data_IF_046045989724
#
_entry.id   IF_046045989724
#
_cell.length_a   1.000
_cell.length_b   1.000
_cell.length_c   1.000
_cell.angle_alpha   90.00
_cell.angle_beta   90.00
_cell.angle_gamma   90.00
#
_symmetry.space_group_name_H-M   'P 1'
#
loop_
_entity.id
_entity.type
_entity.pdbx_description
1 polymer ?
#
# COMPACT_ATOMS: atom_id res chain seq x y z
N UNK A 1 5.19 21.97 1.93
CA UNK A 1 4.13 21.21 3.25
C UNK A 1 2.80 20.28 2.54
N UNK A 2 3.26 18.98 1.97
CA UNK A 2 2.31 18.90 1.26
C UNK A 2 1.18 18.25 2.21
N UNK A 3 0.21 18.30 1.71
CA UNK A 3 -0.96 18.01 2.27
C UNK A 3 -1.39 16.29 1.87
N UNK A 4 -1.44 15.68 2.65
CA UNK A 4 -1.67 14.05 2.33
C UNK A 4 -3.37 14.00 2.11
N UNK A 5 -4.27 14.53 3.04
CA UNK A 5 -5.90 14.43 2.36
C UNK A 5 -6.64 16.08 2.03
N UNK A 6 -6.16 16.37 0.71
CA UNK A 6 -6.22 18.08 0.90
C UNK A 6 -7.95 18.64 1.35
N UNK A 7 -9.35 18.04 1.08
CA UNK A 7 -10.42 18.48 1.39
C UNK A 7 -9.96 18.47 3.04
N UNK A 8 -9.62 17.59 3.85
CA UNK A 8 -9.69 17.68 5.27
C UNK A 8 -8.80 18.35 5.76
N UNK A 9 -7.46 19.22 4.75
CA UNK A 9 -6.62 20.22 4.92
C UNK A 9 -6.93 21.54 4.35
N UNK A 10 -8.70 22.16 4.08
CA UNK A 10 -9.15 22.64 4.02
C UNK A 10 -9.05 23.31 2.23
N UNK A 11 -8.79 22.49 1.41
CA UNK A 11 -9.05 22.62 0.12
C UNK A 11 -10.67 22.49 -0.36
N UNK A 12 -10.41 23.14 -1.53
CA UNK A 12 -11.83 24.17 -1.80
C UNK A 12 -12.98 22.59 -2.33
N UNK A 13 -12.48 21.82 -3.47
CA UNK A 13 -13.40 21.07 -3.54
C UNK A 13 -13.30 19.39 -2.54
N UNK A 14 -14.45 18.79 -2.12
CA UNK A 14 -14.31 17.65 -2.23
C UNK A 14 -13.89 16.42 -2.37
N UNK A 15 -12.66 16.12 -2.17
CA UNK A 15 -11.60 15.28 -2.67
C UNK A 15 -11.55 13.41 -1.95
N UNK A 16 -11.96 13.42 -1.28
CA UNK A 16 -12.04 12.31 -0.02
C UNK A 16 -13.83 12.35 0.44
N UNK A 17 -14.70 12.23 -0.11
CA UNK A 17 -16.09 12.34 0.27
C UNK A 17 -16.23 11.22 1.65
N UNK A 18 -15.67 9.92 1.32
CA UNK A 18 -16.01 8.34 1.91
C UNK A 18 -15.30 8.87 3.57
N UNK A 19 -13.71 9.33 3.32
CA UNK A 19 -13.11 9.76 4.61
C UNK A 19 -14.26 10.77 5.11
N UNK A 20 -14.76 11.64 4.80
CA UNK A 20 -15.08 12.78 5.32
C UNK A 20 -16.71 12.51 6.29
N UNK A 21 -17.38 11.44 5.88
CA UNK A 21 -18.73 11.36 6.01
C UNK A 21 -18.35 10.00 7.39
N UNK A 22 -16.82 9.04 7.08
CA UNK A 22 -16.40 8.37 8.55
C UNK A 22 -16.41 9.61 9.70
N UNK A 23 -15.51 10.29 9.48
CA UNK A 23 -15.41 11.15 10.47
C UNK A 23 -16.59 11.81 10.90
N UNK A 24 -17.75 12.82 10.10
CA UNK A 24 -18.78 13.40 10.77
C UNK A 24 -19.83 11.89 11.55
N UNK A 25 -19.45 10.77 10.86
CA UNK A 25 -19.95 9.71 12.40
C UNK A 25 -19.58 8.86 13.34
N UNK A 26 -18.25 10.14 13.82
CA UNK A 26 -17.79 9.92 15.15
C UNK A 26 -16.86 8.50 15.03
N UNK A 27 -16.50 8.08 13.66
CA UNK A 27 -15.60 6.82 13.97
C UNK A 27 -14.13 7.44 14.00
N UNK A 28 -13.56 6.64 14.57
CA UNK A 28 -12.07 6.76 15.01
C UNK A 28 -11.10 6.81 13.87
N UNK A 29 -11.11 8.04 13.22
CA UNK A 29 -10.17 8.21 12.05
C UNK A 29 -9.65 9.66 12.81
N UNK A 30 -8.07 9.18 12.28
CA UNK A 30 -7.16 10.36 12.65
C UNK A 30 -6.39 11.07 11.46
N UNK A 31 -6.62 12.46 11.06
CA UNK A 31 -5.90 12.86 10.02
C UNK A 31 -4.98 13.82 10.21
N UNK A 32 -3.59 13.27 9.77
CA UNK A 32 -2.69 14.55 10.27
C UNK A 32 -2.46 15.64 8.65
N UNK A 33 -2.51 16.90 9.33
CA UNK A 33 -2.12 18.27 8.42
C UNK A 33 -1.54 18.40 7.86
N UNK A 34 -0.15 18.09 8.46
CA UNK A 34 1.39 18.35 8.50
C UNK A 34 2.51 17.53 8.17
N UNK A 35 2.64 16.34 7.01
CA UNK A 35 3.19 15.60 6.31
C UNK A 35 4.17 16.12 5.49
N UNK A 36 5.32 15.50 5.51
CA UNK A 36 5.98 15.51 4.06
C UNK A 36 7.13 14.57 4.05
N UNK A 37 6.91 14.46 2.39
CA UNK A 37 7.42 13.23 2.28
C UNK A 37 9.22 12.89 2.24
N UNK A 38 9.82 12.01 2.24
CA UNK A 38 11.03 11.72 2.20
C UNK A 38 11.68 12.42 0.83
N UNK A 39 11.02 12.49 -0.55
CA UNK A 39 11.45 12.69 -1.45
C UNK A 39 10.28 12.34 -2.30
N UNK A 40 10.59 13.21 -3.90
CA UNK A 40 9.57 13.40 -4.91
C UNK A 40 9.80 12.46 -5.96
N UNK A 41 10.25 11.48 -6.05
CA UNK A 41 10.39 10.57 -6.28
C UNK A 41 10.12 8.92 -5.87
N UNK A 42 8.81 7.86 -6.49
CA UNK A 42 8.87 6.98 -5.47
C UNK A 42 9.84 6.32 -5.49
N UNK A 43 11.29 6.11 -6.15
CA UNK A 43 12.48 5.31 -6.32
C UNK A 43 12.88 5.81 -5.05
N UNK A 44 12.87 7.28 -4.79
CA UNK A 44 13.29 7.41 -3.63
C UNK A 44 12.49 7.12 -2.21
N UNK A 45 11.58 7.32 -1.96
CA UNK A 45 10.52 7.52 -1.39
C UNK A 45 10.11 6.19 -0.62
N UNK A 46 9.84 5.49 -1.42
CA UNK A 46 9.22 4.11 -0.92
C UNK A 46 10.47 3.81 0.24
N UNK A 47 12.18 3.62 -0.74
CA UNK A 47 12.92 3.00 0.12
C UNK A 47 13.14 3.74 1.43
N UNK A 48 13.40 4.86 1.45
CA UNK A 48 13.70 5.52 3.04
C UNK A 48 12.32 5.79 3.68
N UNK A 49 11.19 5.79 3.35
CA UNK A 49 10.08 5.82 4.71
C UNK A 49 10.09 4.20 5.08
N UNK A 50 10.86 3.09 4.46
CA UNK A 50 11.26 2.13 5.22
C UNK A 50 12.73 1.92 5.96
N UNK A 51 13.35 2.41 5.41
CA UNK A 51 14.39 2.26 5.73
C UNK A 51 14.94 2.97 7.33
N UNK A 52 15.70 3.30 8.46
CA UNK A 52 15.65 3.26 9.58
C UNK A 52 16.61 4.48 9.22
N UNK A 53 16.59 5.25 8.48
CA UNK A 53 17.49 6.30 8.16
C UNK A 53 16.16 7.38 7.89
N UNK A 54 16.48 8.96 8.41
CA UNK A 54 16.06 10.00 8.59
C UNK A 54 16.11 10.49 6.61
N UNK A 55 14.97 11.32 6.80
CA UNK A 55 15.14 12.15 5.34
C UNK A 55 16.20 13.11 4.73
N UNK A 56 17.14 13.30 6.02
CA UNK A 56 18.35 14.19 5.99
C UNK A 56 19.69 13.47 5.35
N UNK A 57 19.61 11.88 6.56
CA UNK A 57 20.75 11.44 5.98
C UNK A 57 20.51 10.11 5.14
N UNK A 58 19.05 10.11 4.31
CA UNK A 58 18.80 8.68 3.31
C UNK A 58 20.27 8.59 2.57
N UNK A 59 20.67 7.56 2.54
CA UNK A 59 21.65 6.96 1.76
C UNK A 59 21.41 5.93 1.10
N UNK A 60 20.60 5.18 -0.41
CA UNK A 60 20.01 4.56 -1.50
C UNK A 60 20.95 3.11 -0.90
N UNK A 61 22.27 3.39 -1.20
CA UNK A 61 23.26 2.34 -0.89
C UNK A 61 22.99 1.45 0.66
N UNK A 62 23.68 2.53 1.41
CA UNK A 62 23.29 2.11 2.95
C UNK A 62 21.69 1.44 3.54
N UNK A 63 20.75 2.19 2.71
CA UNK A 63 19.24 1.58 2.92
C UNK A 63 19.21 0.21 2.65
N UNK A 64 20.02 -0.27 1.18
CA UNK A 64 20.08 -1.53 0.57
C UNK A 64 20.92 -2.26 1.51
N UNK A 65 21.72 -1.94 2.14
CA UNK A 65 22.66 -3.10 2.96
C UNK A 65 22.16 -3.13 4.48
N UNK A 66 21.00 -2.59 4.11
CA UNK A 66 20.73 -2.84 6.12
C UNK A 66 19.04 -3.90 6.07
N UNK A 67 18.62 -3.90 7.01
CA UNK A 67 17.17 -4.15 7.55
C UNK A 67 16.20 -3.24 7.44
N UNK A 68 15.06 -3.20 6.80
CA UNK A 68 14.43 -2.05 6.62
C UNK A 68 13.23 -2.89 7.83
N UNK A 69 11.60 -1.88 7.88
CA UNK A 69 10.94 -1.76 8.55
C UNK A 69 9.98 -3.76 8.94
N UNK A 70 10.01 -3.85 7.27
CA UNK A 70 9.55 -5.23 6.80
C UNK A 70 10.42 -6.16 7.15
N UNK A 71 11.62 -6.65 7.39
CA UNK A 71 12.55 -7.41 7.87
C UNK A 71 12.77 -7.51 9.48
N UNK A 72 12.48 -6.25 10.11
CA UNK A 72 12.49 -6.09 11.44
C UNK A 72 11.05 -6.83 11.79
N UNK A 73 10.30 -6.59 11.27
CA UNK A 73 8.90 -6.85 11.48
C UNK A 73 8.67 -8.84 11.73
N UNK A 74 9.21 -8.93 10.39
CA UNK A 74 9.55 -10.48 9.86
C UNK A 74 10.48 -11.25 11.13
N UNK A 75 11.61 -10.30 11.43
CA UNK A 75 12.01 -11.04 12.65
C UNK A 75 11.63 -11.16 14.20
N UNK A 76 10.65 -10.20 14.18
CA UNK A 76 9.72 -10.37 15.14
C UNK A 76 8.89 -11.56 15.48
N UNK A 77 8.79 -12.08 14.26
CA UNK A 77 8.00 -12.88 14.12
C UNK A 77 6.12 -12.94 13.62
N UNK A 78 6.40 -11.75 13.26
CA UNK A 78 5.47 -10.94 12.70
C UNK A 78 5.36 -11.49 11.00
N UNK A 79 3.95 -12.20 10.78
CA UNK A 79 3.55 -12.12 9.31
C UNK A 79 3.75 -11.11 9.00
N UNK A 80 4.43 -11.18 7.52
CA UNK A 80 4.64 -10.02 6.37
C UNK A 80 4.23 -10.48 5.30
N UNK A 81 3.38 -9.30 4.65
CA UNK A 81 3.05 -9.62 2.87
C UNK A 81 3.33 -8.53 2.56
N UNK A 82 3.38 -7.98 1.32
CA UNK A 82 3.44 -6.76 1.02
C UNK A 82 2.49 -7.37 -0.86
N UNK A 83 0.91 -6.56 -0.79
CA UNK A 83 0.26 -6.79 -2.38
C UNK A 83 0.99 -5.60 -2.92
N UNK A 84 1.23 -5.38 -4.25
CA UNK A 84 2.06 -4.63 -5.24
C UNK A 84 1.06 -4.19 -6.25
N UNK A 85 0.34 -3.21 -6.54
CA UNK A 85 -0.25 -2.74 -7.82
C UNK A 85 0.21 -1.65 -8.55
N UNK A 86 1.31 -1.22 -8.48
CA UNK A 86 1.81 -0.23 -9.44
C UNK A 86 3.31 -0.50 -9.57
N UNK A 87 4.48 0.08 -9.96
CA UNK A 87 5.32 -0.53 -10.81
C UNK A 87 6.51 -0.67 -10.25
N UNK A 88 6.26 -1.30 -8.85
CA UNK A 88 6.78 -2.43 -8.35
C UNK A 88 7.56 -1.69 -6.89
N UNK A 89 7.70 -2.61 -5.59
CA UNK A 89 8.29 -2.12 -4.17
C UNK A 89 9.68 -0.98 -3.90
N UNK A 90 10.11 -1.24 -5.27
CA UNK A 90 11.34 -0.88 -5.02
C UNK A 90 12.77 -1.16 -4.26
N UNK A 91 12.78 -2.56 -4.11
CA UNK A 91 13.47 -3.15 -3.22
C UNK A 91 13.34 -4.03 -1.66
N UNK A 92 11.71 -2.81 -1.22
CA UNK A 92 11.78 -3.15 -0.17
C UNK A 92 10.89 -4.31 0.01
N UNK A 93 10.37 -4.84 -0.50
CA UNK A 93 9.66 -6.00 -0.12
C UNK A 93 10.56 -7.21 -0.73
N UNK A 94 11.87 -7.51 -1.29
CA UNK A 94 12.77 -8.63 -1.87
C UNK A 94 12.87 -9.57 -0.79
N UNK A 95 12.48 -9.45 0.32
CA UNK A 95 12.99 -10.32 1.48
C UNK A 95 11.67 -11.21 2.13
N UNK A 96 10.41 -10.56 1.80
CA UNK A 96 9.36 -10.94 2.29
C UNK A 96 7.90 -11.61 1.25
N UNK A 97 7.43 -12.41 1.22
CA UNK A 97 6.04 -12.99 0.19
C UNK A 97 5.17 -11.80 -0.36
N UNK A 98 5.46 -11.67 -1.31
CA UNK A 98 4.89 -10.65 -2.64
C UNK A 98 4.26 -10.86 -3.69
N UNK A 99 2.69 -10.05 -3.17
CA UNK A 99 1.80 -10.76 -4.46
C UNK A 99 1.89 -9.44 -5.39
N UNK A 100 2.09 -9.67 -6.66
CA UNK A 100 1.77 -8.12 -7.71
C UNK A 100 0.39 -8.61 -8.49
N UNK A 101 -0.53 -7.63 -8.24
CA UNK A 101 -1.50 -7.53 -8.82
C UNK A 101 -1.75 -6.97 -9.99
N UNK A 102 -0.70 -6.76 -10.67
CA UNK A 102 -0.52 -6.34 -12.09
C UNK A 102 -0.32 -8.10 -13.07
N UNK A 103 0.38 -8.92 -12.33
CA UNK A 103 0.58 -10.20 -13.11
C UNK A 103 -0.65 -11.04 -12.58
N UNK A 104 -1.64 -10.81 -11.58
CA UNK A 104 -2.94 -11.67 -12.09
C UNK A 104 -3.95 -11.50 -13.11
N UNK A 105 -3.74 -10.24 -14.24
CA UNK A 105 -4.39 -9.89 -15.38
C UNK A 105 -6.00 -9.82 -14.91
N UNK A 106 -6.49 -9.63 -14.02
CA UNK A 106 -7.88 -9.81 -13.22
C UNK A 106 -8.88 -9.04 -14.05
N UNK A 107 -9.81 -9.39 -15.23
CA UNK A 107 -10.44 -8.40 -16.65
C UNK A 107 -10.97 -7.40 -16.11
N UNK A 108 -11.60 -7.65 -14.75
CA UNK A 108 -12.89 -7.05 -13.97
C UNK A 108 -12.31 -5.69 -13.28
N UNK A 109 -10.58 -5.60 -13.02
CA UNK A 109 -9.82 -4.69 -13.06
C UNK A 109 -8.87 -4.06 -14.11
N UNK A 110 -9.52 -4.82 -14.83
CA UNK A 110 -7.88 -4.09 -15.61
C UNK A 110 -8.66 -3.13 -17.32
N UNK A 111 -8.38 -1.63 -16.81
CA UNK A 111 -8.71 -0.82 -18.55
C UNK A 111 -8.14 -0.14 -18.91
N UNK A 112 -8.02 -0.65 -20.19
CA UNK A 112 -6.66 -0.53 -21.10
C UNK A 112 -5.49 0.07 -20.55
N UNK A 113 -4.85 -1.85 -20.12
CA UNK A 113 -3.57 -1.53 -19.20
C UNK A 113 -3.40 -0.94 -18.16
N UNK A 114 -4.70 -0.01 -17.81
CA UNK A 114 -4.22 0.85 -16.33
C UNK A 114 -4.74 -0.55 -15.36
N UNK A 115 -4.17 -1.00 -14.56
CA UNK A 115 -4.84 -1.42 -13.23
C UNK A 115 -5.01 -0.49 -11.99
N UNK A 116 -6.82 -0.75 -11.86
CA UNK A 116 -7.19 0.08 -10.91
C UNK A 116 -6.83 -0.52 -9.18
N UNK A 117 -6.61 0.63 -8.42
CA UNK A 117 -6.28 -0.05 -6.86
C UNK A 117 -7.35 -0.84 -6.34
N UNK A 118 -8.43 -1.30 -6.75
CA UNK A 118 -8.96 -1.70 -6.62
C UNK A 118 -8.41 -3.64 -6.46
N UNK A 119 -8.13 -3.94 -7.81
CA UNK A 119 -7.09 -5.03 -7.11
C UNK A 119 -6.71 -5.89 -6.24
N UNK A 120 -6.39 -4.60 -5.59
CA UNK A 120 -5.53 -5.21 -4.07
C UNK A 120 -6.78 -5.63 -2.91
N UNK A 121 -7.90 -4.89 -3.59
CA UNK A 121 -9.27 -5.75 -2.38
C UNK A 121 -9.29 -6.86 -2.35
N UNK A 122 -9.59 -7.40 -3.70
CA UNK A 122 -9.70 -8.62 -3.97
C UNK A 122 -8.85 -9.17 -3.71
N UNK A 123 -7.79 -9.05 -3.40
CA UNK A 123 -5.99 -9.71 -3.11
C UNK A 123 -5.71 -10.38 -1.85
N UNK A 124 -6.16 -8.83 -0.67
CA UNK A 124 -6.81 -9.41 0.51
C UNK A 124 -7.31 -10.04 1.27
N UNK A 125 -8.51 -9.78 0.32
CA UNK A 125 -9.16 -11.09 0.80
C UNK A 125 -9.01 -12.53 0.79
N UNK A 126 -7.93 -12.55 -0.11
CA UNK A 126 -7.91 -14.23 -0.38
C UNK A 126 -6.82 -14.36 0.76
N UNK A 127 -5.36 -13.22 1.16
CA UNK A 127 -5.00 -13.29 1.87
C UNK A 127 -5.49 -13.82 2.96
N UNK A 128 -6.54 -13.00 3.92
CA UNK A 128 -7.07 -13.10 4.94
C UNK A 128 -7.71 -14.35 5.13
N UNK A 129 -8.51 -14.79 3.76
CA UNK A 129 -8.95 -16.18 3.59
C UNK A 129 -8.20 -17.33 3.85
N UNK A 130 -6.68 -17.31 3.45
CA UNK A 130 -5.78 -18.44 3.06
C UNK A 130 -5.02 -18.51 4.45
N UNK A 131 -4.98 -17.58 5.51
CA UNK A 131 -4.25 -17.48 6.94
C UNK A 131 -5.58 -18.20 8.03
N UNK A 132 -6.90 -18.02 7.11
CA UNK A 132 -7.75 -18.46 8.42
C UNK A 132 -8.45 -19.90 7.76
N UNK A 133 -8.16 -20.18 6.59
CA UNK A 133 -9.25 -21.80 5.89
C UNK A 133 -8.58 -22.19 5.03
N UNK A 134 -7.44 -22.15 4.62
CA UNK A 134 -6.70 -22.68 3.26
C UNK A 134 -7.78 -22.64 2.13
N UNK A 135 -8.65 -21.72 2.06
CA UNK A 135 -9.15 -22.04 0.53
C UNK A 135 -8.34 -21.21 -0.70
N UNK A 136 -8.46 -21.91 -1.72
CA UNK A 136 -7.68 -21.34 -3.45
C UNK A 136 -8.80 -20.32 -3.68
N UNK A 137 -7.69 -19.18 -3.79
CA UNK A 137 -8.25 -17.90 -4.05
C UNK A 137 -9.16 -17.81 -5.82
N UNK A 138 -9.56 -18.78 -6.30
CA UNK A 138 -10.14 -18.98 -7.08
C UNK A 138 -11.61 -19.27 -7.74
N UNK A 139 -12.28 -18.69 -7.08
CA UNK A 139 -13.78 -18.63 -7.19
C UNK A 139 -14.61 -17.37 -7.10
N UNK A 140 -14.57 -16.47 -7.54
CA UNK A 140 -15.84 -15.52 -7.80
C UNK A 140 -16.12 -14.81 -9.34
N UNK A 141 -15.50 -15.22 -10.37
CA UNK A 141 -16.05 -15.07 -11.56
C UNK A 141 -17.08 -15.93 -12.25
N UNK A 142 -18.00 -17.03 -11.79
CA UNK A 142 -18.77 -17.64 -12.33
C UNK A 142 -20.67 -17.49 -11.37
N UNK A 143 -20.70 -16.13 -11.48
CA UNK A 143 -22.35 -16.25 -11.47
C UNK A 143 -22.91 -14.35 -11.43
N UNK A 144 -22.85 -14.59 -13.05
CA UNK A 144 -23.78 -13.29 -13.80
C UNK A 144 -23.83 -14.21 -14.72
N UNK A 145 -25.49 -14.69 -14.64
CA UNK A 145 -25.93 -14.89 -15.76
C UNK A 145 -26.76 -13.76 -16.41
#
# INVERSE_FOLDING_TARGET
MENVIYRLNSYARQTAPNLAERLKRGENLINFSQVSSCGTATAISVPCMFSSLNRANYDEAQANHRDNLLDTLQHAGVKVQWIENNAGCKDVCNRIPTVNTLDLQLPEYCTKGEYGDMAEIGTNSCFFAHILLQFDCFFRGKYSR
#
